data_IF_255421119610
#
_entry.id   IF_255421119610
#
_cell.length_a   1.000
_cell.length_b   1.000
_cell.length_c   1.000
_cell.angle_alpha   90.00
_cell.angle_beta   90.00
_cell.angle_gamma   90.00
#
_symmetry.space_group_name_H-M   'P 1'
#
loop_
_entity.id
_entity.type
_entity.pdbx_description
1 polymer ?
#
# COMPACT_ATOMS: atom_id res chain seq x y z
N UNK A 1 6.40 -25.50 8.10
CA UNK A 1 7.71 -24.81 7.73
C UNK A 1 7.32 -23.96 6.24
N UNK A 2 6.49 -23.09 6.20
CA UNK A 2 6.06 -22.33 4.70
C UNK A 2 7.02 -21.67 4.30
N UNK A 3 8.03 -22.06 3.46
CA UNK A 3 9.04 -21.75 2.48
C UNK A 3 8.37 -20.38 2.19
N UNK A 4 8.83 -19.02 2.40
CA UNK A 4 8.06 -17.60 2.29
C UNK A 4 8.11 -17.50 0.93
N UNK A 5 6.69 -17.23 1.18
CA UNK A 5 6.46 -16.43 -0.36
C UNK A 5 6.90 -15.47 -0.81
N UNK A 6 7.67 -14.85 -1.46
CA UNK A 6 8.59 -13.97 -2.07
C UNK A 6 7.30 -13.63 -3.56
N UNK A 7 6.95 -12.11 -3.60
CA UNK A 7 6.54 -11.54 -4.45
C UNK A 7 6.73 -10.40 -5.38
N UNK A 8 6.82 -9.46 -6.20
CA UNK A 8 7.82 -8.50 -6.63
C UNK A 8 6.66 -7.50 -6.70
N UNK A 9 6.36 -6.67 -5.94
CA UNK A 9 5.70 -5.10 -5.79
C UNK A 9 6.28 -3.95 -6.34
N UNK A 10 5.53 -3.27 -7.50
CA UNK A 10 5.98 -1.99 -7.53
C UNK A 10 5.61 -0.66 -6.60
N UNK A 11 6.53 -0.13 -6.31
CA UNK A 11 6.34 1.24 -5.59
C UNK A 11 6.73 2.41 -6.43
N UNK A 12 6.72 3.17 -5.69
CA UNK A 12 7.34 4.33 -6.18
C UNK A 12 8.36 4.97 -5.68
N UNK A 13 9.68 5.15 -6.43
CA UNK A 13 10.86 4.89 -5.81
C UNK A 13 11.07 5.64 -4.42
N UNK A 14 10.28 7.14 -4.45
CA UNK A 14 10.50 8.12 -3.26
C UNK A 14 9.22 7.81 -2.22
N UNK A 15 8.80 6.76 -2.29
CA UNK A 15 8.40 6.26 -0.71
C UNK A 15 8.96 6.04 0.34
N UNK A 16 8.70 6.16 1.47
CA UNK A 16 9.38 5.86 2.57
C UNK A 16 9.80 4.27 3.16
N UNK A 17 11.01 3.62 3.39
CA UNK A 17 11.11 2.54 3.51
C UNK A 17 10.18 2.34 4.31
N UNK A 18 9.49 0.95 4.51
CA UNK A 18 8.74 0.25 5.12
C UNK A 18 9.13 0.38 6.85
N UNK A 19 8.46 0.84 7.70
CA UNK A 19 8.81 1.14 8.80
C UNK A 19 9.07 -0.39 9.78
N UNK A 20 9.75 -0.76 11.00
CA UNK A 20 9.60 -1.93 11.76
C UNK A 20 8.42 -2.46 12.15
N UNK A 21 8.10 -3.33 12.41
CA UNK A 21 6.43 -3.81 12.72
C UNK A 21 6.45 -3.39 13.84
N UNK A 22 5.19 -3.19 14.55
CA UNK A 22 5.38 -2.09 15.81
C UNK A 22 5.37 -0.76 15.89
N UNK A 23 6.29 -0.21 15.21
CA UNK A 23 6.48 1.35 14.52
C UNK A 23 5.45 1.88 14.13
N UNK A 24 5.21 3.21 14.00
CA UNK A 24 4.53 4.30 13.11
C UNK A 24 4.11 3.97 11.64
N UNK A 25 3.18 3.86 11.15
CA UNK A 25 3.12 3.22 9.61
C UNK A 25 3.19 5.06 8.89
N UNK A 26 4.40 4.85 8.10
CA UNK A 26 4.46 6.00 7.25
C UNK A 26 4.30 6.40 6.16
N UNK A 27 3.08 5.42 5.70
CA UNK A 27 2.49 5.45 4.53
C UNK A 27 4.05 5.40 2.99
N UNK A 28 4.46 4.28 3.77
CA UNK A 28 5.26 3.02 2.04
C UNK A 28 4.85 2.55 1.49
N UNK A 29 3.41 2.06 1.18
CA UNK A 29 2.73 1.43 0.43
C UNK A 29 2.43 0.05 0.56
N UNK A 30 3.87 -0.69 1.53
CA UNK A 30 4.12 -2.24 0.52
C UNK A 30 2.90 -3.19 1.76
N UNK A 31 2.33 -3.06 2.66
CA UNK A 31 1.13 -3.66 3.00
C UNK A 31 0.14 -3.41 2.18
N UNK A 32 -0.27 -2.27 1.54
CA UNK A 32 -1.20 -2.00 0.71
C UNK A 32 -1.23 -2.73 -0.54
N UNK A 33 -0.25 -2.79 -1.17
CA UNK A 33 0.31 -3.61 -2.39
C UNK A 33 0.11 -5.00 -2.48
N UNK A 34 0.53 -5.16 -1.49
CA UNK A 34 0.61 -7.27 -1.12
C UNK A 34 -1.08 -7.41 -0.92
N UNK A 35 -1.88 -7.09 -0.17
CA UNK A 35 -2.89 -7.39 0.03
C UNK A 35 -3.88 -6.23 0.28
N UNK A 36 -5.31 -6.10 0.29
CA UNK A 36 -6.68 -5.17 0.74
C UNK A 36 -6.64 -5.37 2.08
N UNK A 37 -6.65 -3.95 3.12
CA UNK A 37 -7.46 -4.25 4.37
C UNK A 37 -8.57 -4.64 4.69
N UNK A 38 -9.14 -4.76 5.88
CA UNK A 38 -10.35 -4.74 5.75
C UNK A 38 -11.62 -3.94 5.13
N UNK A 39 -11.21 -2.73 5.00
CA UNK A 39 -12.05 -1.70 4.77
C UNK A 39 -12.04 -1.64 3.20
N UNK A 40 -10.90 -2.32 2.49
CA UNK A 40 -10.97 -2.46 1.29
C UNK A 40 -11.60 -3.56 0.87
N UNK A 41 -11.90 -4.84 1.29
CA UNK A 41 -12.57 -5.85 1.45
C UNK A 41 -14.29 -5.79 1.90
N UNK A 42 -15.00 -4.60 2.80
CA UNK A 42 -16.09 -4.73 3.15
C UNK A 42 -16.56 -3.20 2.15
N UNK A 43 -15.86 -2.58 1.65
CA UNK A 43 -16.16 -1.34 0.75
C UNK A 43 -15.99 -1.33 -0.31
N UNK A 44 -14.64 -1.61 -1.01
CA UNK A 44 -14.61 -1.72 -2.32
C UNK A 44 -14.61 -3.56 -2.95
N UNK A 45 -15.22 -4.35 -2.28
CA UNK A 45 -15.57 -6.33 -2.48
C UNK A 45 -13.62 -6.22 -3.20
N UNK A 46 -13.38 -5.67 -2.41
CA UNK A 46 -11.82 -6.31 -3.38
C UNK A 46 -10.55 -7.06 -2.19
N UNK A 47 -10.76 -8.69 -2.20
CA UNK A 47 -10.09 -9.81 -1.48
C UNK A 47 -8.48 -9.94 -1.75
N UNK A 48 -8.19 -9.14 -2.61
CA UNK A 48 -6.76 -9.36 -3.11
C UNK A 48 -6.40 -8.65 -4.05
N UNK A 49 -4.63 -8.86 -4.15
CA UNK A 49 -3.83 -8.23 -4.64
C UNK A 49 -3.85 -6.33 -4.19
N UNK A 50 -3.25 -5.50 -4.90
CA UNK A 50 -3.02 -4.06 -4.68
C UNK A 50 -4.21 -3.46 -4.59
N UNK A 51 -4.10 -2.51 -3.04
CA UNK A 51 -5.58 -2.01 -2.94
C UNK A 51 -6.13 -1.02 -3.88
N UNK A 52 -7.27 -0.63 -3.88
CA UNK A 52 -8.00 0.12 -5.00
C UNK A 52 -7.94 1.69 -4.92
N UNK A 53 -7.32 1.87 -3.20
CA UNK A 53 -8.02 2.95 -2.63
C UNK A 53 -6.61 3.35 -2.39
N UNK A 54 -5.14 2.78 -2.68
CA UNK A 54 -3.89 3.16 -2.63
C UNK A 54 -3.72 4.24 -3.32
N UNK A 55 -3.05 5.90 -2.72
CA UNK A 55 -2.75 6.76 -3.54
C UNK A 55 -1.34 7.33 -3.53
N UNK A 56 -0.44 7.71 -4.06
CA UNK A 56 0.46 8.15 -4.59
C UNK A 56 -0.02 9.66 -4.40
N UNK A 57 0.70 9.83 -3.63
CA UNK A 57 0.93 11.56 -2.68
C UNK A 57 2.01 12.26 -2.72
N UNK A 58 2.54 13.02 -4.41
CA UNK A 58 3.69 13.47 -4.55
C UNK A 58 4.55 14.15 -3.68
N UNK A 59 3.39 15.50 -3.59
CA UNK A 59 3.76 16.34 -2.05
C UNK A 59 4.55 15.62 -0.83
N UNK A 60 3.96 14.22 -0.13
CA UNK A 60 4.69 13.96 0.75
C UNK A 60 5.10 13.07 0.42
N UNK A 61 5.70 12.37 -0.94
CA UNK A 61 6.57 11.26 -0.90
C UNK A 61 6.18 9.87 -0.38
N UNK A 62 4.66 10.41 0.00
CA UNK A 62 4.17 8.65 0.61
C UNK A 62 2.90 8.30 0.23
N UNK A 63 2.08 7.11 0.52
CA UNK A 63 1.04 6.52 -0.08
C UNK A 63 -0.15 6.79 0.80
N UNK A 64 -1.46 7.25 0.41
CA UNK A 64 -2.55 7.70 1.24
C UNK A 64 -3.26 6.79 0.88
N UNK A 65 -4.39 6.43 2.05
CA UNK A 65 -5.45 5.67 2.05
C UNK A 65 -6.78 6.97 1.63
N UNK A 66 -7.42 6.23 0.14
CA UNK A 66 -8.29 7.22 -0.53
C UNK A 66 -9.47 7.12 0.34
N UNK A 67 -9.64 5.71 1.24
CA UNK A 67 -10.84 6.10 2.17
C UNK A 67 -10.58 6.82 3.35
N UNK A 68 -10.07 7.52 3.84
CA UNK A 68 -9.34 8.19 4.47
C UNK A 68 -9.54 9.84 3.91
N UNK A 69 -8.78 9.95 3.03
CA UNK A 69 -8.42 11.32 2.13
C UNK A 69 -9.79 11.93 1.05
N UNK A 70 -10.33 10.77 0.31
CA UNK A 70 -11.58 11.74 -0.49
C UNK A 70 -12.97 10.12 -0.41
N UNK A 71 -13.03 9.74 0.66
CA UNK A 71 -13.77 8.81 0.80
C UNK A 71 -15.33 8.91 0.17
N UNK A 72 -16.09 9.71 -0.13
CA UNK A 72 -16.87 9.66 -1.52
C UNK A 72 -16.60 9.42 -2.86
N UNK A 73 -15.23 9.71 -3.35
CA UNK A 73 -14.62 8.99 -4.33
C UNK A 73 -14.71 7.92 -4.95
N UNK A 74 -14.95 6.67 -3.39
CA UNK A 74 -15.06 5.41 -3.36
C UNK A 74 -16.78 4.79 -2.65
N UNK A 75 -17.07 5.88 -2.60
CA UNK A 75 -18.29 5.58 -2.01
C UNK A 75 -19.52 6.88 -2.34
N UNK A 76 -20.37 6.52 -3.68
CA UNK A 76 -20.87 7.09 -4.26
C UNK A 76 -22.58 7.67 -3.40
N UNK A 77 -22.90 6.86 -2.29
CA UNK A 77 -23.95 6.66 -1.35
C UNK A 77 -23.36 7.62 -0.38
N UNK A 78 -22.35 7.62 -0.03
CA UNK A 78 -21.77 8.60 1.34
C UNK A 78 -22.21 10.24 1.25
N UNK A 79 -22.57 10.81 1.98
CA UNK A 79 -22.67 12.48 1.73
C UNK A 79 -21.69 13.11 2.31
N UNK A 80 -21.14 14.13 1.74
CA UNK A 80 -19.82 14.70 1.82
C UNK A 80 -19.75 15.47 3.07
N UNK A 81 -20.98 15.69 3.70
CA UNK A 81 -20.99 16.30 5.14
C UNK A 81 -20.30 14.91 5.90
N UNK A 82 -20.40 13.78 5.94
CA UNK A 82 -20.32 12.55 6.68
C UNK A 82 -18.78 12.52 6.71
N UNK A 83 -18.11 12.92 5.44
CA UNK A 83 -16.81 12.18 5.16
C UNK A 83 -15.88 12.33 6.08
N UNK A 84 -15.30 13.35 6.77
CA UNK A 84 -15.02 13.68 8.13
C UNK A 84 -15.36 12.68 8.90
N UNK A 85 -16.20 12.25 9.57
CA UNK A 85 -16.48 11.54 10.88
C UNK A 85 -16.53 10.02 9.70
N UNK A 86 -16.61 9.46 8.71
CA UNK A 86 -16.55 8.10 7.89
C UNK A 86 -14.71 8.37 8.33
N UNK A 87 -13.90 8.65 7.80
CA UNK A 87 -12.53 8.78 7.98
C UNK A 87 -12.17 8.82 8.64
N UNK A 88 -12.49 9.23 10.24
CA UNK A 88 -11.91 9.11 11.46
C UNK A 88 -12.48 7.38 11.71
N UNK A 89 -13.43 7.16 11.10
CA UNK A 89 -14.23 5.88 11.89
C UNK A 89 -13.11 4.69 11.32
N UNK A 90 -13.14 5.09 9.94
CA UNK A 90 -12.22 3.93 9.11
C UNK A 90 -10.83 3.87 9.67
N UNK A 91 -10.10 5.28 9.83
CA UNK A 91 -8.69 5.38 10.24
C UNK A 91 -8.42 4.74 11.85
N UNK A 92 -9.43 4.47 12.49
CA UNK A 92 -9.16 4.10 13.63
C UNK A 92 -9.54 2.53 13.83
N UNK A 93 -10.57 1.87 12.58
CA UNK A 93 -11.08 0.54 12.12
C UNK A 93 -9.47 -0.41 11.95
N UNK A 94 -8.75 0.13 11.14
CA UNK A 94 -7.16 -0.51 10.60
C UNK A 94 -5.87 0.53 10.78
N UNK A 95 -6.43 0.83 11.80
CA UNK A 95 -4.87 1.88 12.69
C UNK A 95 -4.39 2.64 11.72
N UNK A 96 -4.75 3.52 11.23
CA UNK A 96 -4.20 3.80 10.09
C UNK A 96 -2.92 5.13 10.31
N UNK A 97 -2.26 5.17 10.11
CA UNK A 97 -0.94 6.09 10.65
C UNK A 97 -0.68 5.83 11.78
N UNK A 98 -0.69 4.34 12.36
CA UNK A 98 -0.69 4.52 13.80
C UNK A 98 0.48 3.35 14.51
N UNK A 99 0.06 1.99 13.66
CA UNK A 99 1.08 1.37 13.97
C UNK A 99 1.22 0.25 12.55
N UNK A 100 2.89 -0.23 12.06
CA UNK A 100 2.70 -1.29 11.04
C UNK A 100 2.36 -2.35 11.87
N UNK A 101 1.14 -3.46 11.67
CA UNK A 101 1.07 -4.40 11.55
C UNK A 101 1.58 -5.74 10.62
N UNK A 102 2.15 -5.30 9.90
CA UNK A 102 2.21 -6.03 8.93
C UNK A 102 3.76 -6.55 8.92
N UNK A 103 4.57 -7.47 8.64
CA UNK A 103 5.72 -8.40 9.01
C UNK A 103 6.50 -8.67 7.77
N UNK A 104 6.24 -7.75 6.41
CA UNK A 104 6.50 -8.56 5.68
C UNK A 104 7.56 -7.44 5.23
N UNK A 105 8.78 -7.88 4.97
CA UNK A 105 9.92 -6.99 4.77
C UNK A 105 9.81 -6.89 2.82
N UNK A 106 10.30 -5.91 2.22
CA UNK A 106 10.52 -4.95 1.38
C UNK A 106 11.93 -4.62 1.47
N UNK A 107 12.36 -5.48 -0.17
CA UNK A 107 13.95 -5.27 -0.19
C UNK A 107 13.93 -4.41 -1.65
N UNK A 108 14.59 -3.36 -2.21
CA UNK A 108 14.94 -3.11 -3.30
C UNK A 108 15.48 -4.11 -3.82
N UNK A 109 14.62 -4.23 -5.37
CA UNK A 109 15.51 -5.73 -6.07
C UNK A 109 16.30 -4.59 -7.03
N UNK A 110 17.92 -4.65 -6.99
CA UNK A 110 18.68 -4.05 -7.51
C UNK A 110 18.58 -5.04 -8.96
N UNK A 111 18.37 -5.11 -9.97
CA UNK A 111 18.72 -5.87 -11.39
C UNK A 111 19.83 -5.96 -11.33
N UNK A 112 20.50 -7.40 -11.52
CA UNK A 112 22.13 -7.84 -11.66
C UNK A 112 22.41 -7.12 -13.57
N UNK A 113 22.68 -6.00 -13.03
CA UNK A 113 23.88 -5.39 -14.31
C UNK A 113 23.72 -6.72 -15.32
N UNK A 114 23.33 -6.77 -16.48
CA UNK A 114 22.91 -7.61 -17.86
C UNK A 114 23.94 -9.20 -17.32
N UNK A 115 23.10 -9.77 -17.71
CA UNK A 115 23.18 -11.27 -18.30
C UNK A 115 22.88 -11.27 -20.00
N UNK A 116 23.00 -9.60 -20.72
CA UNK A 116 23.11 -9.93 -22.17
C UNK A 116 24.48 -8.72 -22.70
N UNK A 117 25.35 -9.73 -22.51
CA UNK A 117 26.66 -9.67 -23.79
C UNK A 117 27.25 -11.29 -23.76
N UNK A 118 27.36 -11.42 -25.05
CA UNK A 118 27.98 -12.72 -25.95
C UNK A 118 27.12 -13.58 -25.97
N UNK A 119 26.24 -13.31 -27.30
CA UNK A 119 26.39 -13.63 -28.04
C UNK A 119 26.01 -13.24 -29.98
N UNK A 120 26.44 -12.28 -30.33
CA UNK A 120 27.22 -12.59 -31.92
C UNK A 120 28.70 -12.19 -32.01
N UNK A 121 28.81 -13.81 -32.35
CA UNK A 121 29.98 -12.85 -33.51
C UNK A 121 29.64 -14.32 -34.93
N UNK A 122 29.89 -13.44 -36.21
CA UNK A 122 30.04 -13.73 -36.97
C UNK A 122 28.83 -14.91 -38.31
#
# INVERSE_FOLDING_TARGET
>A
MHAGDAQVIWLHRQAPPKPVAGQVCNGCGVCCTIEPCPVASVFLWQYRGSCRALIWAPDAERYLCGMLIQPARYLRWLPQRCETWFSRRVARWIAAETVCDSTASAELQTEPASLHSENLPK
#
